data_IF_362212782243
#
_entry.id   IF_362212782243
#
_cell.length_a   1.000
_cell.length_b   1.000
_cell.length_c   1.000
_cell.angle_alpha   90.00
_cell.angle_beta   90.00
_cell.angle_gamma   90.00
#
_symmetry.space_group_name_H-M   'P 1'
#
loop_
_entity.id
_entity.type
_entity.pdbx_description
1 polymer ?
#
# COMPACT_ATOMS: atom_id res chain seq x y z
N UNK A 1 -12.37 7.63 29.65
CA UNK A 1 -11.59 6.49 28.76
C UNK A 1 -10.38 6.22 29.09
N UNK A 2 -9.79 5.03 29.38
CA UNK A 2 -8.70 4.84 29.81
C UNK A 2 -7.91 3.82 28.93
N UNK A 3 -8.71 3.25 27.95
CA UNK A 3 -7.95 2.80 27.06
C UNK A 3 -8.22 2.82 25.16
N UNK A 4 -7.40 2.08 24.53
CA UNK A 4 -7.27 2.59 22.74
C UNK A 4 -7.22 1.46 22.25
N UNK A 5 -7.35 0.87 21.10
CA UNK A 5 -7.40 0.38 19.97
C UNK A 5 -5.92 0.64 19.56
N UNK A 6 -5.53 -0.79 19.39
CA UNK A 6 -3.74 -0.77 18.70
C UNK A 6 -4.02 -1.71 17.82
N UNK A 7 -2.98 -1.33 16.68
CA UNK A 7 -2.94 -2.52 15.45
C UNK A 7 -1.48 -2.42 15.08
N UNK A 8 -1.26 -3.37 14.62
CA UNK A 8 0.00 -3.88 14.04
C UNK A 8 -0.03 -3.80 12.16
N UNK A 9 1.48 -3.68 12.09
CA UNK A 9 1.48 -4.11 10.53
C UNK A 9 2.91 -3.58 10.33
N UNK A 10 2.95 -4.69 9.11
CA UNK A 10 4.60 -4.83 8.34
C UNK A 10 4.13 -5.02 6.70
N UNK A 11 5.67 -4.99 6.09
CA UNK A 11 5.47 -5.38 4.34
C UNK A 11 5.74 -6.80 4.51
N UNK A 12 4.97 -7.33 4.00
CA UNK A 12 4.42 -8.90 3.83
C UNK A 12 6.12 -9.44 2.66
N UNK A 13 6.68 -9.44 2.90
CA UNK A 13 8.23 -9.46 1.97
C UNK A 13 8.63 -11.29 2.29
N UNK A 14 8.62 -12.24 3.52
CA UNK A 14 9.46 -12.75 3.59
C UNK A 14 8.57 -13.83 3.55
N UNK A 15 8.10 -14.93 2.27
CA UNK A 15 7.35 -15.54 2.29
C UNK A 15 7.15 -16.72 2.99
N UNK A 16 8.41 -17.30 3.21
CA UNK A 16 8.87 -18.59 4.53
C UNK A 16 7.64 -18.06 5.60
N UNK A 17 8.22 -16.67 6.48
CA UNK A 17 7.75 -16.39 7.25
C UNK A 17 6.08 -15.99 7.60
N UNK A 18 5.61 -15.65 6.42
CA UNK A 18 4.07 -14.93 6.00
C UNK A 18 3.17 -16.29 6.23
N UNK A 19 3.81 -17.13 5.42
CA UNK A 19 2.61 -18.32 5.50
C UNK A 19 2.88 -19.43 6.30
N UNK A 20 3.93 -19.35 7.40
CA UNK A 20 4.63 -19.95 8.36
C UNK A 20 3.17 -19.67 9.39
N UNK A 21 2.83 -17.99 9.63
CA UNK A 21 1.83 -17.35 10.65
C UNK A 21 0.98 -17.40 10.14
N UNK A 22 0.24 -17.74 8.99
CA UNK A 22 -0.76 -18.35 8.13
C UNK A 22 -1.81 -19.27 8.98
N UNK A 23 -3.51 -18.90 9.20
CA UNK A 23 -4.52 -19.50 9.91
C UNK A 23 -5.10 -19.84 9.32
N UNK A 24 -5.97 -20.58 9.43
CA UNK A 24 -7.46 -20.66 9.21
C UNK A 24 -8.40 -20.06 10.40
N UNK A 25 -9.31 -19.27 10.69
CA UNK A 25 -9.81 -18.64 11.04
C UNK A 25 -10.87 -19.77 11.91
N UNK A 26 -11.06 -20.42 12.98
CA UNK A 26 -12.07 -21.19 13.03
C UNK A 26 -13.65 -21.38 12.77
N UNK A 27 -13.87 -20.01 13.01
CA UNK A 27 -15.35 -19.54 13.00
C UNK A 27 -15.69 -19.20 11.30
N UNK A 28 -14.85 -18.66 10.98
CA UNK A 28 -15.99 -18.43 9.09
C UNK A 28 -14.67 -18.96 7.89
N UNK A 29 -14.11 -19.70 8.72
CA UNK A 29 -13.23 -20.78 7.44
C UNK A 29 -12.17 -20.24 6.51
N UNK A 30 -12.11 -18.87 6.82
CA UNK A 30 -11.08 -18.11 6.31
C UNK A 30 -10.08 -17.60 6.37
N UNK A 31 -8.75 -17.88 5.61
CA UNK A 31 -7.20 -17.62 5.69
C UNK A 31 -7.20 -16.28 6.09
N UNK A 32 -6.30 -16.29 7.54
CA UNK A 32 -5.40 -15.01 7.42
C UNK A 32 -4.32 -14.95 8.02
N UNK A 33 -3.36 -13.96 7.64
CA UNK A 33 -1.44 -14.12 8.12
C UNK A 33 -1.82 -13.43 9.45
N UNK A 34 -1.61 -13.85 10.69
CA UNK A 34 -1.54 -14.12 12.02
C UNK A 34 0.01 -13.32 12.25
N UNK A 35 0.89 -12.55 11.40
CA UNK A 35 1.78 -12.02 11.69
C UNK A 35 1.59 -10.33 11.79
N UNK A 36 0.81 -10.04 11.37
CA UNK A 36 -0.20 -9.17 11.73
C UNK A 36 -1.52 -8.17 11.29
N UNK A 37 -2.14 -7.10 11.73
CA UNK A 37 -3.27 -7.02 11.38
C UNK A 37 -3.69 -6.39 10.37
N UNK A 38 -2.74 -5.71 9.50
CA UNK A 38 -2.45 -5.49 8.00
C UNK A 38 -0.90 -6.17 7.48
N UNK A 39 -1.16 -5.66 6.44
CA UNK A 39 0.19 -6.56 5.75
C UNK A 39 -0.03 -5.57 4.42
N UNK A 40 1.32 -4.87 4.01
CA UNK A 40 1.36 -4.54 2.59
C UNK A 40 2.53 -5.32 1.48
N UNK A 41 2.66 -5.20 0.30
CA UNK A 41 2.93 -4.99 -0.57
C UNK A 41 4.04 -3.78 -0.95
N UNK A 42 5.16 -4.25 -1.09
CA UNK A 42 6.33 -2.91 -1.52
C UNK A 42 6.16 -2.62 -2.99
N UNK A 43 6.87 -1.01 -3.25
CA UNK A 43 7.34 -1.29 -4.35
C UNK A 43 8.20 -1.89 -5.55
N UNK A 44 8.76 -2.93 -5.21
CA UNK A 44 9.41 -3.78 -5.62
C UNK A 44 8.89 -5.34 -5.59
N UNK A 45 7.66 -5.64 -5.24
CA UNK A 45 7.92 -6.56 -4.66
C UNK A 45 5.51 -6.42 -4.88
N UNK A 46 5.36 -5.79 -5.97
CA UNK A 46 3.88 -5.65 -6.21
C UNK A 46 3.23 -6.14 -8.03
N UNK A 47 4.35 -7.14 -8.51
CA UNK A 47 4.30 -7.25 -9.79
C UNK A 47 2.92 -8.04 -9.74
N UNK A 48 2.01 -8.37 -10.75
CA UNK A 48 0.56 -8.72 -10.73
C UNK A 48 0.59 -10.09 -10.91
N UNK A 49 1.47 -10.68 -11.51
CA UNK A 49 1.70 -12.40 -11.19
C UNK A 49 2.56 -13.10 -10.34
N UNK A 50 3.26 -12.30 -9.36
CA UNK A 50 3.95 -12.23 -8.76
C UNK A 50 3.49 -12.97 -7.16
N UNK A 51 4.19 -13.54 -6.49
CA UNK A 51 3.94 -14.11 -5.13
C UNK A 51 3.10 -13.30 -4.48
N UNK A 52 3.55 -12.27 -4.05
CA UNK A 52 3.37 -11.03 -3.05
C UNK A 52 1.66 -11.11 -3.42
N UNK A 53 1.37 -10.61 -4.47
CA UNK A 53 0.25 -10.27 -4.69
C UNK A 53 -0.89 -11.59 -4.59
N UNK A 54 -0.07 -12.78 -5.02
CA UNK A 54 -0.90 -13.69 -5.11
C UNK A 54 -1.38 -14.04 -3.63
N UNK A 55 -0.55 -14.31 -2.78
CA UNK A 55 -0.55 -14.29 -1.12
C UNK A 55 -1.66 -13.62 -0.56
N UNK A 56 -1.25 -12.21 -1.13
CA UNK A 56 -2.31 -11.25 -0.25
C UNK A 56 -3.62 -11.38 -0.81
N UNK A 57 -3.55 -11.69 -2.17
CA UNK A 57 -5.10 -12.39 -2.42
C UNK A 57 -5.87 -13.07 -1.57
N UNK A 58 -5.24 -14.12 -1.12
CA UNK A 58 -5.69 -15.24 -0.59
C UNK A 58 -6.02 -15.16 1.26
N UNK A 59 -5.79 -14.05 1.70
CA UNK A 59 -5.92 -13.87 3.22
C UNK A 59 -6.59 -13.02 3.46
N UNK A 60 -7.57 -12.56 4.39
CA UNK A 60 -8.82 -12.39 4.76
C UNK A 60 -8.27 -10.47 5.55
N UNK A 61 -7.14 -10.43 5.46
CA UNK A 61 -6.30 -9.16 6.36
C UNK A 61 -6.99 -7.87 5.21
N UNK A 62 -6.92 -6.52 6.24
CA UNK A 62 -6.26 -5.49 5.52
C UNK A 62 -5.60 -6.01 4.92
N UNK A 63 -5.19 -5.31 3.68
CA UNK A 63 -3.94 -5.10 2.94
C UNK A 63 -3.81 -3.79 2.30
N UNK A 64 -2.26 -3.92 2.51
CA UNK A 64 -1.92 -2.12 1.29
C UNK A 64 -1.20 -2.54 0.11
N UNK A 65 -0.66 -1.64 -0.65
CA UNK A 65 0.26 -2.10 -1.53
C UNK A 65 0.90 -0.48 -1.87
N UNK A 66 1.44 -0.18 -1.94
CA UNK A 66 2.13 0.52 -2.14
C UNK A 66 2.19 1.32 -4.14
N UNK A 67 2.42 2.35 -3.87
CA UNK A 67 1.94 2.83 -5.34
C UNK A 67 3.35 4.02 -5.83
N UNK A 68 3.55 4.35 -6.83
CA UNK A 68 4.39 5.39 -7.09
C UNK A 68 4.14 5.49 -9.27
N UNK A 69 4.97 7.00 -8.82
CA UNK A 69 4.77 7.45 -10.29
C UNK A 69 5.35 6.78 -11.77
N UNK A 70 5.96 5.58 -11.21
CA UNK A 70 6.10 4.47 -12.14
C UNK A 70 5.20 3.43 -12.26
N UNK A 71 3.70 3.62 -11.72
CA UNK A 71 2.83 2.85 -12.00
C UNK A 71 1.87 3.41 -13.23
N UNK A 72 1.26 2.41 -14.26
CA UNK A 72 0.17 2.81 -15.24
C UNK A 72 -0.76 2.77 -14.39
N UNK A 73 -1.45 3.26 -15.08
CA UNK A 73 -3.25 3.65 -14.41
C UNK A 73 -3.66 2.46 -14.92
N UNK A 74 -3.40 1.45 -15.94
CA UNK A 74 -4.38 0.69 -16.36
C UNK A 74 -3.82 -0.65 -15.58
N UNK A 75 -2.16 -0.91 -15.31
CA UNK A 75 -1.94 -1.64 -14.58
C UNK A 75 -2.54 -1.06 -12.54
N UNK A 76 -2.72 -0.13 -11.83
CA UNK A 76 -3.40 0.41 -11.04
C UNK A 76 -4.88 -0.29 -11.41
N UNK A 77 -5.81 -0.34 -12.20
CA UNK A 77 -7.15 -0.90 -12.43
C UNK A 77 -7.42 -2.46 -11.94
N UNK A 78 -5.87 -3.13 -12.42
CA UNK A 78 -5.62 -4.42 -13.03
C UNK A 78 -5.43 -4.80 -11.30
N UNK A 79 -4.47 -4.01 -10.87
CA UNK A 79 -4.29 -4.63 -9.53
C UNK A 79 -5.13 -4.44 -8.55
N UNK A 80 -5.88 -3.28 -8.67
CA UNK A 80 -7.32 -2.87 -7.49
C UNK A 80 -8.14 -4.19 -7.94
N UNK A 81 -8.66 -4.78 -9.01
CA UNK A 81 -9.18 -5.61 -9.30
C UNK A 81 -9.16 -7.55 -8.12
N UNK A 82 -7.60 -7.46 -8.88
CA UNK A 82 -6.85 -8.65 -8.33
C UNK A 82 -6.73 -8.68 -6.75
N UNK A 83 -6.65 -7.11 -5.82
CA UNK A 83 -6.62 -7.43 -4.27
C UNK A 83 -7.85 -7.03 -4.03
N UNK A 84 -8.75 -6.63 -4.63
CA UNK A 84 -10.43 -6.68 -4.04
C UNK A 84 -11.31 -7.05 -4.79
N UNK A 85 -11.17 -8.21 -4.93
CA UNK A 85 -12.20 -8.56 -6.44
C UNK A 85 -13.73 -8.67 -6.13
N UNK A 86 -14.09 -8.58 -4.79
CA UNK A 86 -15.49 -8.51 -3.98
C UNK A 86 -15.76 -7.04 -3.86
N UNK A 87 -15.08 -6.27 -4.07
CA UNK A 87 -14.97 -4.25 -4.09
C UNK A 87 -15.23 -4.21 -2.75
N UNK A 88 -14.91 -4.82 -1.86
CA UNK A 88 -14.97 -5.05 0.28
C UNK A 88 -14.53 -3.53 0.62
N UNK A 89 -15.33 -2.28 1.10
CA UNK A 89 -14.77 -1.04 1.66
C UNK A 89 -13.61 -1.38 2.36
N UNK A 90 -12.49 -0.77 2.50
CA UNK A 90 -11.74 -1.13 3.65
C UNK A 90 -10.72 -2.34 3.42
N UNK A 91 -11.39 -3.07 2.52
CA UNK A 91 -9.99 -4.57 2.05
C UNK A 91 -8.34 -3.85 1.37
N UNK A 92 -8.58 -3.00 0.65
CA UNK A 92 -7.17 -2.75 -0.10
C UNK A 92 -7.02 -0.78 0.23
N UNK A 93 -5.73 -0.84 0.47
CA UNK A 93 -5.46 0.41 0.69
C UNK A 93 -3.91 0.53 -0.12
N UNK A 94 -4.15 1.58 -1.18
CA UNK A 94 -3.28 2.44 -2.09
C UNK A 94 -2.26 3.31 -1.11
N UNK A 95 -1.03 3.21 -1.01
CA UNK A 95 0.12 3.71 -0.19
C UNK A 95 0.87 4.44 -1.13
N UNK A 96 0.68 5.83 -1.82
CA UNK A 96 1.18 6.85 -2.23
C UNK A 96 2.52 7.08 -1.81
N UNK A 97 3.65 7.30 -3.20
CA UNK A 97 5.22 7.64 -2.04
C UNK A 97 5.98 8.15 -3.53
N UNK A 98 5.16 9.37 -3.97
CA UNK A 98 5.29 10.09 -5.51
C UNK A 98 6.72 11.07 -5.56
N UNK A 99 6.85 11.74 -4.24
CA UNK A 99 7.27 13.03 -3.66
C UNK A 99 6.14 14.22 -4.41
N UNK A 100 6.13 15.37 -3.73
CA UNK A 100 5.14 16.33 -4.24
C UNK A 100 4.35 16.61 -5.41
N UNK A 101 5.36 17.03 -6.74
CA UNK A 101 5.46 17.83 -7.89
C UNK A 101 4.61 16.85 -8.25
N UNK A 102 5.21 15.15 -8.33
CA UNK A 102 4.40 13.99 -9.30
C UNK A 102 3.65 13.21 -8.55
N UNK A 103 3.54 13.74 -7.32
CA UNK A 103 2.48 13.46 -7.28
C UNK A 103 0.80 14.12 -7.07
N UNK A 104 1.16 15.09 -7.46
CA UNK A 104 -0.23 15.92 -8.11
C UNK A 104 -0.42 16.14 -9.56
N UNK A 105 0.85 15.86 -10.01
CA UNK A 105 0.36 15.35 -11.47
C UNK A 105 -0.25 13.47 -11.77
N UNK A 106 0.06 12.81 -11.03
CA UNK A 106 -0.25 11.53 -11.05
C UNK A 106 -1.19 10.98 -10.29
N UNK A 107 -1.60 11.22 -9.28
CA UNK A 107 -2.91 10.93 -7.89
C UNK A 107 -4.08 11.71 -8.42
N UNK A 108 -4.69 12.62 -9.01
CA UNK A 108 -5.42 12.69 -9.49
C UNK A 108 -6.53 11.98 -10.75
N UNK A 109 -5.23 11.44 -11.42
CA UNK A 109 -5.34 10.51 -12.72
C UNK A 109 -5.78 9.63 -12.00
N UNK A 110 -5.20 8.96 -11.02
CA UNK A 110 -5.38 7.58 -10.52
C UNK A 110 -7.00 7.51 -9.79
N UNK A 111 -7.04 8.94 -9.09
CA UNK A 111 -8.23 8.53 -8.29
C UNK A 111 -9.87 8.60 -9.21
N UNK A 112 -9.75 9.69 -10.25
CA UNK A 112 -10.56 9.22 -11.57
C UNK A 112 -10.70 8.15 -11.90
N UNK A 113 -9.42 7.53 -12.31
CA UNK A 113 -9.46 6.11 -12.82
C UNK A 113 -10.21 4.95 -12.21
N UNK A 114 -9.67 4.93 -10.75
CA UNK A 114 -10.61 3.90 -9.50
C UNK A 114 -12.17 4.13 -9.44
N UNK A 115 -12.15 5.82 -9.50
CA UNK A 115 -13.69 6.02 -9.52
C UNK A 115 -14.53 5.39 -10.88
N UNK A 116 -14.14 5.61 -11.67
CA UNK A 116 -14.64 5.57 -13.04
C UNK A 116 -14.83 4.27 -13.23
N UNK A 117 -14.05 3.12 -12.33
CA UNK A 117 -14.51 1.75 -12.40
C UNK A 117 -14.85 0.99 -11.35
N UNK A 118 -15.32 1.85 -10.95
CA UNK A 118 -16.30 1.60 -9.20
C UNK A 118 -15.64 1.12 -8.33
N UNK A 119 -14.65 0.31 -7.91
CA UNK A 119 -13.38 -0.15 -6.59
C UNK A 119 -13.49 1.01 -5.67
N UNK A 120 -13.25 0.10 -4.19
CA UNK A 120 -13.97 1.44 -3.33
C UNK A 120 -12.29 0.86 -2.57
N UNK A 121 -11.16 1.71 -2.47
CA UNK A 121 -9.87 1.68 -1.79
C UNK A 121 -9.53 2.56 -1.02
N UNK A 122 -9.02 2.30 0.23
CA UNK A 122 -8.81 3.47 0.78
C UNK A 122 -7.19 3.94 0.53
N UNK A 123 -6.94 5.72 0.43
CA UNK A 123 -5.88 6.03 -0.14
C UNK A 123 -5.27 6.84 1.55
N UNK A 124 -4.07 6.44 1.07
CA UNK A 124 -3.01 6.54 2.46
C UNK A 124 -1.71 7.10 1.75
N UNK A 125 -0.89 8.77 2.56
CA UNK A 125 0.15 9.15 1.94
C UNK A 125 1.29 8.79 2.75
N UNK A 126 2.26 7.77 2.08
CA UNK A 126 3.62 7.44 2.25
C UNK A 126 4.67 9.07 1.84
N UNK A 127 4.32 10.27 2.41
CA UNK A 127 5.34 11.17 1.95
C UNK A 127 6.92 10.86 2.37
N UNK A 128 7.55 9.65 2.99
CA UNK A 128 8.70 9.81 3.14
C UNK A 128 9.52 8.80 1.83
N UNK A 129 8.90 7.63 1.22
CA UNK A 129 9.75 6.89 0.30
C UNK A 129 10.08 7.59 -0.72
N UNK A 130 9.10 8.80 -1.21
CA UNK A 130 9.28 8.80 -2.70
C UNK A 130 10.61 10.74 -2.23
N UNK A 131 10.91 10.53 -1.04
CA UNK A 131 11.24 11.73 -0.95
C UNK A 131 13.22 11.63 -0.49
N UNK A 132 12.90 10.44 -0.42
CA UNK A 132 15.25 10.14 -0.39
C UNK A 132 16.16 10.52 -1.18
N UNK A 133 17.02 11.69 -0.61
CA UNK A 133 18.22 11.86 -0.99
C UNK A 133 19.28 11.22 -1.02
N UNK A 134 20.24 10.81 -1.77
CA UNK A 134 21.92 10.89 -1.00
C UNK A 134 22.49 12.40 -0.74
N UNK A 135 23.15 12.29 0.55
CA UNK A 135 23.48 13.74 0.89
C UNK A 135 25.00 13.90 -0.13
N UNK A 136 25.27 14.66 0.11
CA UNK A 136 26.62 15.85 -0.75
C UNK A 136 27.73 15.26 -0.55
N UNK A 137 28.22 14.30 0.90
CA UNK A 137 28.81 13.57 1.27
C UNK A 137 29.39 11.88 0.80
N UNK A 138 27.64 11.60 0.14
CA UNK A 138 27.65 10.57 -0.75
C UNK A 138 27.29 9.03 0.39
N UNK A 139 27.04 9.52 1.54
CA UNK A 139 27.70 8.59 2.71
C UNK A 139 26.14 8.14 3.99
N UNK A 140 25.23 9.30 3.70
CA UNK A 140 23.95 9.34 4.49
C UNK A 140 22.96 9.17 3.43
N UNK A 141 21.69 8.61 3.84
CA UNK A 141 20.12 8.79 3.31
C UNK A 141 19.95 9.78 4.39
N UNK A 142 19.24 10.62 3.32
CA UNK A 142 18.52 11.61 4.22
C UNK A 142 17.37 12.08 3.29
N UNK A 143 16.12 13.00 4.81
CA UNK A 143 15.23 13.32 3.70
C UNK A 143 14.69 14.62 4.19
N UNK A 144 14.39 15.47 3.57
CA UNK A 144 14.40 16.65 3.69
C UNK A 144 12.84 16.81 4.09
N UNK A 145 12.76 17.80 5.22
CA UNK A 145 11.18 18.33 6.11
C UNK A 145 10.20 18.81 5.16
N UNK A 146 10.89 19.64 4.79
CA UNK A 146 9.93 20.78 3.63
C UNK A 146 9.38 19.63 2.68
N UNK A 147 9.89 18.53 1.84
CA UNK A 147 9.85 17.83 0.86
C UNK A 147 8.23 16.84 1.11
N UNK A 148 8.97 16.77 2.82
CA UNK A 148 7.77 15.60 3.45
C UNK A 148 6.07 16.36 3.61
N UNK A 149 6.44 17.43 4.15
CA UNK A 149 5.34 18.33 4.25
C UNK A 149 4.72 18.26 2.98
N UNK A 150 5.06 19.11 2.21
CA UNK A 150 4.78 19.31 0.24
C UNK A 150 4.52 18.64 0.19
N UNK A 151 4.83 17.45 0.30
CA UNK A 151 3.99 15.68 -0.25
C UNK A 151 2.99 15.68 0.68
N UNK A 152 2.47 15.61 1.54
CA UNK A 152 1.22 16.10 2.23
C UNK A 152 0.46 16.33 1.98
N UNK A 153 0.69 17.98 1.57
CA UNK A 153 -0.45 18.97 1.20
C UNK A 153 -0.56 18.85 0.01
N UNK A 154 0.64 18.48 -0.95
CA UNK A 154 0.04 17.65 -2.48
C UNK A 154 -1.61 16.70 -2.29
N UNK A 155 -1.28 16.08 -1.24
CA UNK A 155 -2.21 14.49 -0.95
C UNK A 155 -3.44 15.50 -0.60
N UNK A 156 -3.81 16.29 -0.34
CA UNK A 156 -4.93 16.81 0.26
C UNK A 156 -5.26 18.50 -0.90
N UNK A 157 -4.83 18.44 -1.49
CA UNK A 157 -4.72 19.58 -2.88
C UNK A 157 -5.81 18.67 -3.66
#
# INVERSE_FOLDING_TARGET
>A
FAETEFYTSHECLLMDYESTLTREDSTTGLWYNCSAHLVWTGERTRQLDGAHIEFMRGIANPVGVKISDKMATDELIELVRVMNPNNTPGRLTLITRMGAEKLRDHLPRFIRAIKEEGPVVTWVCDPMHGNTITSTCGRFKTRNYTAIKEELEAFFD
#
